data_IF_188927537335
#
_entry.id   IF_188927537335
#
_cell.length_a   1.000
_cell.length_b   1.000
_cell.length_c   1.000
_cell.angle_alpha   90.00
_cell.angle_beta   90.00
_cell.angle_gamma   90.00
#
_symmetry.space_group_name_H-M   'P 1'
#
loop_
_entity.id
_entity.type
_entity.pdbx_description
1 polymer ?
#
# COMPACT_ATOMS: atom_id res chain seq x y z
N UNK A 1 27.99 -64.58 -1.05
CA UNK A 1 27.57 -63.31 -0.96
C UNK A 1 25.96 -63.24 0.02
N UNK A 2 26.33 -63.40 1.50
CA UNK A 2 25.24 -63.27 2.02
C UNK A 2 24.07 -62.14 2.06
N UNK A 3 23.07 -62.15 1.57
CA UNK A 3 21.71 -61.61 1.27
C UNK A 3 21.16 -61.35 2.98
N UNK A 4 21.04 -59.97 3.00
CA UNK A 4 20.69 -59.59 4.26
C UNK A 4 19.05 -60.07 4.61
N UNK A 5 18.36 -60.04 6.00
CA UNK A 5 17.10 -61.22 5.83
C UNK A 5 15.98 -60.35 5.89
N UNK A 6 14.81 -60.75 5.63
CA UNK A 6 14.08 -59.61 5.29
C UNK A 6 13.17 -58.66 6.39
N UNK A 7 13.49 -58.83 7.87
CA UNK A 7 12.93 -58.05 9.08
C UNK A 7 13.85 -57.19 8.97
N UNK A 8 14.94 -56.32 8.67
CA UNK A 8 15.23 -55.04 8.42
C UNK A 8 15.18 -54.07 6.69
N UNK A 9 14.47 -55.17 6.02
CA UNK A 9 13.72 -53.95 4.92
C UNK A 9 12.53 -53.41 5.85
N UNK A 10 12.03 -54.22 6.63
CA UNK A 10 10.38 -53.64 6.74
C UNK A 10 10.51 -52.45 7.17
N UNK A 11 11.24 -52.61 8.56
CA UNK A 11 11.48 -51.17 9.46
C UNK A 11 11.94 -50.15 8.78
N UNK A 12 13.22 -50.23 7.66
CA UNK A 12 13.55 -49.02 7.30
C UNK A 12 12.69 -48.66 6.10
N UNK A 13 12.03 -49.54 5.49
CA UNK A 13 10.70 -49.00 4.57
C UNK A 13 9.65 -47.93 5.22
N UNK A 14 9.58 -48.53 6.72
CA UNK A 14 8.59 -47.66 7.88
C UNK A 14 9.19 -46.41 7.86
N UNK A 15 10.78 -46.42 8.18
CA UNK A 15 12.04 -45.06 9.06
C UNK A 15 11.50 -44.19 7.47
N UNK A 16 11.73 -45.15 6.20
CA UNK A 16 11.69 -43.86 5.25
C UNK A 16 10.24 -43.53 4.97
N UNK A 17 9.13 -44.33 4.89
CA UNK A 17 8.05 -43.40 5.06
C UNK A 17 7.25 -42.29 5.65
N UNK A 18 7.46 -42.31 6.67
CA UNK A 18 7.61 -41.56 8.01
C UNK A 18 8.66 -40.51 7.77
N UNK A 19 9.82 -40.56 7.79
CA UNK A 19 10.50 -39.27 7.15
C UNK A 19 10.46 -38.58 5.84
N UNK A 20 9.88 -39.20 5.08
CA UNK A 20 9.14 -38.63 4.09
C UNK A 20 7.64 -38.39 4.23
N UNK A 21 6.92 -38.39 5.08
CA UNK A 21 5.91 -37.75 5.12
C UNK A 21 5.94 -37.22 6.07
N UNK A 22 6.96 -36.81 7.00
CA UNK A 22 7.18 -35.39 8.16
C UNK A 22 8.18 -34.54 7.33
N UNK A 23 8.81 -34.79 6.04
CA UNK A 23 9.14 -34.10 5.17
C UNK A 23 8.19 -33.63 4.03
N UNK A 24 6.82 -33.95 3.28
CA UNK A 24 6.15 -33.69 3.39
C UNK A 24 5.32 -32.77 3.98
N UNK A 25 4.61 -33.21 4.97
CA UNK A 25 4.18 -32.37 5.92
C UNK A 25 4.68 -30.99 5.99
N UNK A 26 5.88 -30.89 6.32
CA UNK A 26 6.68 -29.49 6.71
C UNK A 26 6.73 -29.27 4.99
N UNK A 27 6.89 -29.93 4.12
CA UNK A 27 7.47 -28.95 2.45
C UNK A 27 5.68 -28.50 2.21
N UNK A 28 4.45 -29.30 2.32
CA UNK A 28 3.03 -29.17 2.03
C UNK A 28 2.48 -27.49 2.82
N UNK A 29 3.39 -27.52 3.88
CA UNK A 29 3.08 -25.98 4.79
C UNK A 29 3.83 -24.93 4.31
N UNK A 30 4.91 -25.05 3.75
CA UNK A 30 5.82 -24.44 3.12
C UNK A 30 5.82 -24.35 1.48
N UNK A 31 4.85 -24.57 1.03
CA UNK A 31 4.40 -24.70 -0.72
C UNK A 31 3.13 -24.02 -0.53
N UNK A 32 2.76 -23.67 1.17
CA UNK A 32 0.41 -23.70 0.78
C UNK A 32 0.66 -21.89 0.59
N UNK A 33 1.93 -21.27 1.15
CA UNK A 33 1.53 -19.52 1.05
C UNK A 33 2.29 -18.78 0.03
N UNK A 34 1.59 -19.50 -1.10
CA UNK A 34 1.65 -18.48 -2.53
C UNK A 34 1.66 -16.69 -2.09
N UNK A 35 0.77 -16.53 -1.32
CA UNK A 35 0.49 -15.30 -1.42
C UNK A 35 0.09 -14.71 0.11
N UNK A 36 0.07 -13.27 0.23
CA UNK A 36 -0.10 -12.70 1.40
C UNK A 36 -1.88 -13.06 1.82
N UNK A 37 -2.43 -12.00 2.28
CA UNK A 37 -3.94 -12.50 3.04
C UNK A 37 -4.96 -11.48 1.87
N UNK A 38 -4.57 -10.60 1.41
CA UNK A 38 -5.02 -9.83 0.69
C UNK A 38 -5.42 -10.50 -0.96
N UNK A 39 -4.19 -10.63 -1.12
CA UNK A 39 -3.17 -11.58 -2.83
C UNK A 39 -4.62 -12.90 -2.52
N UNK A 40 -4.16 -13.68 -1.68
CA UNK A 40 -5.25 -15.03 -1.76
C UNK A 40 -6.56 -14.92 -1.62
N UNK A 41 -7.23 -14.12 -1.04
CA UNK A 41 -8.52 -13.60 -1.23
C UNK A 41 -8.96 -13.17 -2.35
N UNK A 42 -8.46 -12.97 -3.36
CA UNK A 42 -8.93 -12.72 -4.93
C UNK A 42 -8.09 -13.37 -5.87
N UNK A 43 -6.46 -13.33 -6.05
CA UNK A 43 -5.77 -14.25 -6.90
C UNK A 43 -6.09 -15.35 -6.98
N UNK A 44 -6.51 -16.32 -6.31
CA UNK A 44 -7.03 -17.89 -6.19
C UNK A 44 -8.45 -18.10 -7.15
N UNK A 45 -9.18 -16.96 -7.50
CA UNK A 45 -10.50 -16.85 -8.37
C UNK A 45 -9.95 -16.90 -9.54
N UNK A 46 -9.57 -18.41 -10.61
CA UNK A 46 -9.32 -18.56 -12.12
C UNK A 46 -9.89 -17.56 -13.29
N UNK A 47 -11.25 -17.41 -12.79
CA UNK A 47 -12.18 -16.35 -13.08
C UNK A 47 -12.63 -14.55 -12.44
N UNK A 48 -11.13 -14.15 -12.31
CA UNK A 48 -11.12 -12.91 -11.62
C UNK A 48 -11.44 -11.52 -12.51
N UNK A 49 -11.41 -12.07 -13.87
CA UNK A 49 -12.24 -11.05 -14.69
C UNK A 49 -13.02 -11.12 -15.09
N UNK A 50 -14.19 -11.68 -14.75
CA UNK A 50 -15.49 -12.35 -14.41
C UNK A 50 -16.02 -12.23 -13.21
N UNK A 51 -15.20 -11.59 -12.36
CA UNK A 51 -15.57 -11.38 -10.88
C UNK A 51 -14.51 -9.96 -10.38
N UNK A 52 -14.21 -9.23 -10.85
CA UNK A 52 -13.26 -7.95 -10.68
C UNK A 52 -13.56 -7.34 -9.82
N UNK A 53 -15.15 -7.17 -8.97
CA UNK A 53 -15.09 -6.58 -7.78
C UNK A 53 -14.71 -7.56 -6.57
N UNK A 54 -14.93 -8.31 -6.62
CA UNK A 54 -14.70 -9.56 -5.52
C UNK A 54 -13.52 -9.11 -4.41
N UNK A 55 -12.08 -8.04 -5.39
CA UNK A 55 -11.06 -7.32 -4.76
C UNK A 55 -11.82 -6.41 -4.17
N UNK A 56 -12.77 -5.69 -3.51
CA UNK A 56 -13.02 -5.10 -2.65
C UNK A 56 -13.85 -5.94 -1.01
N UNK A 57 -13.54 -6.98 -1.32
CA UNK A 57 -13.59 -7.99 -0.33
C UNK A 57 -12.53 -8.40 0.70
N UNK A 58 -11.32 -7.73 -0.11
CA UNK A 58 -10.28 -8.14 0.33
C UNK A 58 -9.29 -7.75 1.08
N UNK A 59 -9.68 -6.12 0.82
CA UNK A 59 -9.25 -5.50 2.18
C UNK A 59 -8.72 -5.69 3.28
N UNK A 60 -7.96 -5.16 3.75
CA UNK A 60 -7.77 -5.26 5.60
C UNK A 60 -7.15 -4.27 6.12
N UNK A 61 -6.58 -3.98 7.65
CA UNK A 61 -6.26 -2.90 7.95
C UNK A 61 -7.48 -1.83 8.18
N UNK A 62 -7.29 -0.98 8.37
CA UNK A 62 -7.60 0.53 9.06
C UNK A 62 -9.14 1.08 7.91
N UNK A 63 -8.30 0.40 6.60
CA UNK A 63 -9.62 0.96 5.62
C UNK A 63 -10.80 -0.18 5.65
N UNK A 64 -10.63 -1.20 6.31
CA UNK A 64 -11.69 -2.38 6.50
C UNK A 64 -12.06 -2.98 5.28
N UNK A 65 -13.47 -3.66 4.97
CA UNK A 65 -13.98 -4.65 3.89
C UNK A 65 -14.25 -3.07 2.70
N UNK A 66 -14.15 -2.93 1.30
CA UNK A 66 -14.10 -2.03 0.68
C UNK A 66 -15.76 -2.36 -0.03
N UNK A 67 -16.71 -3.03 0.52
CA UNK A 67 -17.73 -3.50 -0.12
C UNK A 67 -19.03 -2.46 -0.62
N UNK A 68 -18.94 -1.31 0.27
CA UNK A 68 -19.57 0.42 -0.54
C UNK A 68 -19.02 0.53 -1.81
N UNK A 69 -18.12 -0.04 -2.45
CA UNK A 69 -17.32 0.53 -3.73
C UNK A 69 -18.30 -0.73 -4.99
N UNK A 70 -18.80 -1.65 -4.49
CA UNK A 70 -19.76 -2.55 -4.64
C UNK A 70 -21.44 -2.77 -4.91
N UNK A 71 -22.21 -3.47 -5.34
CA UNK A 71 -23.94 -3.10 -5.32
C UNK A 71 -24.30 -3.13 -6.84
N UNK A 72 -25.59 -3.40 -6.48
CA UNK A 72 -26.58 -3.82 -7.74
C UNK A 72 -26.74 -2.13 -8.55
N UNK A 73 -26.07 -1.39 -8.02
CA UNK A 73 -25.69 0.24 -8.51
C UNK A 73 -24.44 0.50 -9.38
N UNK A 74 -23.94 -0.63 -9.16
CA UNK A 74 -22.44 -0.12 -9.31
C UNK A 74 -22.40 0.18 -11.17
N UNK A 75 -21.66 0.67 -11.42
CA UNK A 75 -21.30 1.48 -12.98
C UNK A 75 -20.07 1.08 -13.03
N UNK A 76 -20.17 0.42 -14.52
CA UNK A 76 -18.67 0.08 -15.16
C UNK A 76 -18.46 0.83 -16.31
N UNK A 77 -17.64 1.17 -15.70
CA UNK A 77 -16.91 2.25 -16.74
C UNK A 77 -15.22 1.89 -17.12
N UNK A 78 -15.16 2.34 -18.66
CA UNK A 78 -13.93 1.78 -19.44
C UNK A 78 -13.18 2.77 -19.92
N UNK A 79 -12.38 3.06 -19.51
CA UNK A 79 -11.31 4.09 -20.15
C UNK A 79 -10.63 3.70 -21.45
N UNK A 80 -10.93 4.14 -22.66
CA UNK A 80 -10.27 4.54 -24.06
C UNK A 80 -9.78 5.24 -24.39
N UNK A 81 -9.86 6.44 -24.14
CA UNK A 81 -8.88 7.50 -24.41
C UNK A 81 -8.23 7.53 -22.63
N UNK A 82 -6.89 7.94 -23.62
CA UNK A 82 -6.05 8.78 -22.39
C UNK A 82 -5.63 10.34 -22.78
N UNK A 83 -6.66 10.52 -23.37
CA UNK A 83 -6.41 12.47 -23.55
C UNK A 83 -6.85 12.84 -22.31
N UNK A 84 -7.14 14.07 -21.59
CA UNK A 84 -7.06 15.02 -20.25
C UNK A 84 -7.25 16.61 -20.71
N UNK A 85 -8.98 16.75 -20.40
CA UNK A 85 -9.25 18.18 -20.52
C UNK A 85 -9.16 18.30 -18.74
N UNK A 86 -8.81 19.53 -17.82
CA UNK A 86 -9.01 19.13 -16.66
C UNK A 86 -10.32 20.26 -16.50
N UNK A 87 -10.96 20.77 -17.16
CA UNK A 87 -12.39 21.18 -16.85
C UNK A 87 -13.72 20.81 -17.79
N UNK A 88 -13.58 20.68 -19.14
CA UNK A 88 -14.23 19.64 -19.69
C UNK A 88 -13.96 18.06 -20.08
N UNK A 89 -13.89 17.32 -19.33
CA UNK A 89 -13.28 15.94 -19.70
C UNK A 89 -14.41 15.04 -20.73
N UNK A 90 -14.01 14.66 -21.78
CA UNK A 90 -14.61 14.13 -22.56
C UNK A 90 -15.34 12.82 -21.99
N UNK A 91 -16.38 11.68 -23.20
CA UNK A 91 -16.39 10.26 -22.15
C UNK A 91 -15.80 9.61 -22.77
N UNK A 92 -15.31 8.53 -22.11
CA UNK A 92 -13.94 7.44 -22.21
C UNK A 92 -12.73 7.47 -21.35
N UNK A 93 -12.52 9.08 -20.80
CA UNK A 93 -11.24 9.46 -20.09
C UNK A 93 -11.55 9.37 -18.89
N UNK A 94 -10.64 8.68 -18.22
CA UNK A 94 -10.31 8.89 -16.71
C UNK A 94 -10.72 10.03 -15.92
N UNK A 95 -10.39 11.20 -16.28
CA UNK A 95 -11.25 12.45 -15.29
C UNK A 95 -12.54 12.46 -15.57
N UNK A 96 -13.61 12.23 -16.61
CA UNK A 96 -14.43 12.07 -16.73
C UNK A 96 -15.29 10.98 -15.86
N UNK A 97 -14.53 9.72 -15.85
CA UNK A 97 -14.99 8.47 -14.86
C UNK A 97 -14.88 9.18 -13.39
N UNK A 98 -13.59 9.32 -13.01
CA UNK A 98 -13.32 9.79 -11.66
C UNK A 98 -14.44 11.13 -11.56
N UNK A 99 -14.54 11.97 -11.67
CA UNK A 99 -15.36 13.12 -11.47
C UNK A 99 -16.40 13.72 -11.73
N UNK A 100 -17.19 12.89 -13.36
CA UNK A 100 -18.42 13.34 -13.43
C UNK A 100 -18.99 12.39 -13.04
N UNK A 101 -19.24 10.75 -13.08
CA UNK A 101 -19.72 9.96 -12.74
C UNK A 101 -20.41 10.38 -11.33
N UNK A 102 -21.58 10.27 -11.17
CA UNK A 102 -22.00 10.38 -9.70
C UNK A 102 -22.85 8.46 -9.29
N UNK A 103 -22.68 8.52 -8.12
CA UNK A 103 -22.51 6.72 -7.51
C UNK A 103 -21.04 5.85 -7.26
N UNK A 104 -21.52 4.70 -7.16
CA UNK A 104 -20.41 3.71 -7.11
C UNK A 104 -20.14 3.49 -8.83
N UNK A 105 -18.27 3.72 -8.98
CA UNK A 105 -17.71 3.19 -10.40
C UNK A 105 -16.67 2.79 -10.32
N UNK A 106 -16.53 1.43 -10.76
CA UNK A 106 -15.42 0.43 -11.21
C UNK A 106 -14.84 1.25 -12.48
N UNK A 107 -13.98 2.12 -12.45
CA UNK A 107 -12.99 2.14 -13.78
C UNK A 107 -12.20 1.09 -14.10
N UNK A 108 -12.29 0.49 -14.78
CA UNK A 108 -11.17 -0.15 -15.58
C UNK A 108 -10.45 0.64 -17.31
N UNK A 109 -9.57 -0.18 -17.87
CA UNK A 109 -9.01 0.54 -19.08
C UNK A 109 -8.62 -0.36 -19.68
N UNK A 110 -8.90 -0.15 -21.15
CA UNK A 110 -9.54 -0.91 -22.32
C UNK A 110 -7.82 -1.56 -23.22
N UNK A 111 -6.78 -0.96 -22.36
CA UNK A 111 -5.47 -1.54 -22.78
C UNK A 111 -4.31 -0.68 -22.13
N UNK A 112 -3.02 -1.02 -22.39
CA UNK A 112 -1.83 -0.39 -22.03
C UNK A 112 -2.18 1.32 -22.24
N UNK A 113 -1.81 2.24 -21.52
CA UNK A 113 -2.37 3.56 -21.46
C UNK A 113 -0.97 4.18 -20.69
N UNK A 114 -0.90 5.37 -21.34
CA UNK A 114 0.34 6.41 -20.88
C UNK A 114 -0.61 7.94 -20.65
N UNK A 115 -0.76 8.01 -19.71
CA UNK A 115 -2.02 8.91 -19.02
C UNK A 115 -1.08 10.58 -18.25
N UNK A 116 -0.91 11.66 -19.41
CA UNK A 116 -0.38 12.88 -18.66
C UNK A 116 -1.59 13.22 -18.16
N UNK A 117 -1.46 13.66 -16.92
CA UNK A 117 -2.76 14.74 -16.43
C UNK A 117 -2.67 15.92 -16.73
N UNK A 118 -3.20 17.01 -17.31
CA UNK A 118 -2.85 18.46 -17.44
C UNK A 118 -3.05 19.30 -15.88
N UNK A 119 -4.05 18.92 -14.88
CA UNK A 119 -4.15 19.11 -13.86
C UNK A 119 -4.10 18.19 -12.65
N UNK A 120 -4.02 18.52 -11.56
CA UNK A 120 -4.22 17.58 -10.45
C UNK A 120 -5.96 16.92 -10.60
N UNK A 121 -5.70 15.10 -10.68
CA UNK A 121 -7.00 14.15 -10.53
C UNK A 121 -7.60 14.15 -9.49
N UNK A 122 -8.47 15.14 -9.55
CA UNK A 122 -9.83 14.49 -8.46
C UNK A 122 -10.62 13.28 -8.41
N UNK A 123 -10.58 12.12 -7.63
CA UNK A 123 -11.24 11.55 -7.81
C UNK A 123 -12.21 11.02 -6.61
N UNK A 124 -13.33 11.40 -7.12
CA UNK A 124 -14.91 10.81 -6.12
C UNK A 124 -15.22 10.46 -5.06
N UNK A 125 -16.15 9.83 -4.49
CA UNK A 125 -16.04 8.86 -3.18
C UNK A 125 -16.45 8.06 -4.33
N UNK A 126 -16.81 6.86 -3.35
CA UNK A 126 -16.98 5.48 -3.63
C UNK A 126 -16.46 4.90 -5.33
N UNK A 127 -15.48 5.36 -5.77
CA UNK A 127 -14.56 4.99 -6.84
C UNK A 127 -13.51 4.30 -6.72
N UNK A 128 -13.82 3.00 -7.35
CA UNK A 128 -12.71 2.49 -7.96
C UNK A 128 -11.79 2.18 -9.48
N UNK A 129 -10.09 2.52 -9.32
CA UNK A 129 -9.57 2.72 -10.17
C UNK A 129 -8.85 1.21 -9.97
N UNK A 130 -8.88 0.16 -11.29
CA UNK A 130 -8.38 -0.83 -11.20
C UNK A 130 -7.48 -1.12 -12.30
N UNK A 131 -6.39 -1.06 -12.19
CA UNK A 131 -5.15 -1.34 -13.39
C UNK A 131 -5.05 -2.54 -13.66
N UNK A 132 -5.93 -3.91 -13.36
CA UNK A 132 -5.78 -5.13 -13.55
C UNK A 132 -5.66 -5.78 -14.91
N UNK A 133 -4.62 -5.89 -15.63
CA UNK A 133 -4.64 -6.56 -16.71
C UNK A 133 -4.29 -5.88 -17.89
N UNK A 134 -3.50 -4.57 -17.56
CA UNK A 134 -3.22 -3.84 -18.57
C UNK A 134 -2.01 -2.70 -18.04
N UNK A 135 -1.03 -2.14 -19.12
CA UNK A 135 0.08 -0.91 -18.35
C UNK A 135 -0.71 0.32 -18.21
N UNK A 136 -0.93 0.48 -16.59
CA UNK A 136 -1.59 2.04 -17.05
C UNK A 136 -0.21 2.77 -16.24
N UNK A 137 -0.17 4.02 -16.44
CA UNK A 137 0.82 4.88 -16.38
C UNK A 137 0.43 6.43 -15.90
N UNK A 138 0.37 7.33 -15.48
CA UNK A 138 -0.48 8.28 -14.90
C UNK A 138 0.92 8.91 -14.33
N UNK A 139 1.76 10.06 -15.39
CA UNK A 139 3.02 10.92 -15.45
C UNK A 139 3.45 11.57 -15.93
N UNK A 140 4.34 11.89 -15.82
CA UNK A 140 5.28 13.75 -16.60
C UNK A 140 4.25 14.65 -16.55
N UNK A 141 3.20 14.82 -15.46
CA UNK A 141 2.62 16.29 -14.98
C UNK A 141 2.16 16.10 -14.00
N UNK A 142 0.92 16.15 -13.83
CA UNK A 142 -0.43 16.41 -12.33
C UNK A 142 -0.79 15.12 -12.40
N UNK A 143 -0.88 14.28 -10.64
CA UNK A 143 -1.35 13.05 -10.51
C UNK A 143 -2.55 13.11 -9.63
N UNK A 144 -2.78 12.36 -8.94
CA UNK A 144 -3.63 12.12 -7.90
C UNK A 144 -4.03 12.85 -6.69
N UNK A 145 -5.31 13.13 -6.69
CA UNK A 145 -5.61 13.82 -5.34
C UNK A 145 -6.98 13.80 -5.12
N UNK A 146 -7.58 12.76 -3.65
CA UNK A 146 -8.65 12.76 -3.24
C UNK A 146 -8.69 13.74 -1.77
N UNK A 147 -9.88 14.25 -2.42
CA UNK A 147 -10.08 15.60 -1.50
C UNK A 147 -11.35 15.75 -0.66
N UNK A 148 -11.83 15.73 0.52
CA UNK A 148 -13.30 15.62 0.84
C UNK A 148 -14.06 14.75 0.49
N UNK A 149 -13.87 12.77 0.52
CA UNK A 149 -13.68 11.64 -0.44
C UNK A 149 -13.52 10.96 0.85
N UNK A 150 -14.45 9.49 0.20
CA UNK A 150 -14.57 7.95 0.82
C UNK A 150 -14.77 7.43 0.31
N UNK A 151 -14.33 6.41 0.67
CA UNK A 151 -14.68 4.82 0.11
C UNK A 151 -13.77 4.68 -1.51
N UNK A 152 -12.88 4.69 -1.52
CA UNK A 152 -12.21 4.74 -2.56
C UNK A 152 -10.99 3.69 -2.71
N UNK A 153 -10.77 2.94 -3.68
CA UNK A 153 -9.69 1.63 -3.99
C UNK A 153 -8.54 2.18 -5.24
N UNK A 154 -7.70 2.69 -5.37
CA UNK A 154 -6.81 2.89 -6.02
C UNK A 154 -5.71 1.41 -6.24
N UNK A 155 -6.07 0.36 -7.47
CA UNK A 155 -5.50 -0.59 -7.76
C UNK A 155 -4.54 -0.88 -9.15
N UNK A 156 -3.83 -0.92 -8.83
CA UNK A 156 -2.79 -1.64 -9.81
C UNK A 156 -2.15 -1.17 -11.12
N UNK A 157 -2.19 0.07 -10.87
CA UNK A 157 -1.59 1.95 -11.45
C UNK A 157 0.14 1.84 -11.48
N UNK A 158 0.36 2.23 -12.13
CA UNK A 158 2.10 3.23 -12.04
C UNK A 158 1.71 4.87 -11.80
N UNK A 159 1.90 5.35 -10.73
CA UNK A 159 2.24 6.73 -10.79
C UNK A 159 3.55 7.42 -10.38
N UNK A 160 4.20 8.20 -11.25
CA UNK A 160 5.59 8.19 -11.33
C UNK A 160 6.02 10.00 -12.18
N UNK A 161 6.87 10.86 -11.74
CA UNK A 161 7.07 11.52 -12.33
C UNK A 161 6.41 13.16 -12.44
N UNK A 162 5.58 12.94 -11.11
CA UNK A 162 4.80 13.93 -10.93
C UNK A 162 5.04 15.43 -10.27
N UNK A 163 4.81 16.49 -11.19
CA UNK A 163 5.44 17.61 -11.06
C UNK A 163 4.08 18.74 -9.99
N UNK A 164 4.97 19.81 -9.12
CA UNK A 164 3.97 20.98 -8.89
C UNK A 164 3.06 21.30 -9.70
N UNK A 165 2.08 21.91 -9.19
CA UNK A 165 0.83 22.47 -10.25
C UNK A 165 0.60 23.92 -9.88
N UNK A 166 0.90 24.69 -10.42
CA UNK A 166 0.18 26.10 -9.86
C UNK A 166 -1.09 26.18 -9.79
N UNK A 167 -1.85 27.02 -9.41
CA UNK A 167 -3.17 27.37 -8.70
C UNK A 167 -3.96 27.04 -9.82
N UNK A 168 -5.27 26.67 -9.69
CA UNK A 168 -5.78 26.33 -11.07
C UNK A 168 -7.50 25.94 -10.90
N UNK A 169 -8.37 25.77 -12.18
CA UNK A 169 -9.24 25.19 -11.51
C UNK A 169 -9.56 23.58 -12.64
N UNK A 170 -10.63 22.57 -11.80
CA UNK A 170 -10.14 21.11 -11.91
C UNK A 170 -11.57 20.94 -12.38
N UNK A 171 -12.22 19.65 -12.58
CA UNK A 171 -13.16 18.83 -12.49
C UNK A 171 -13.16 18.15 -11.26
N UNK A 172 -14.37 18.36 -10.54
CA UNK A 172 -14.26 17.81 -9.37
C UNK A 172 -15.54 17.36 -8.98
N UNK A 173 -16.05 16.57 -8.05
CA UNK A 173 -17.28 15.76 -7.70
C UNK A 173 -18.64 15.99 -8.33
N UNK A 174 -19.07 15.17 -8.90
CA UNK A 174 -20.29 15.73 -9.70
C UNK A 174 -20.73 16.68 -10.70
N UNK A 175 -19.56 16.43 -11.70
CA UNK A 175 -19.52 17.63 -12.50
C UNK A 175 -18.91 19.05 -12.35
N UNK A 176 -18.67 19.07 -10.48
CA UNK A 176 -18.56 20.66 -10.30
C UNK A 176 -17.03 21.08 -10.34
N UNK A 177 -16.81 22.22 -11.35
CA UNK A 177 -15.53 22.50 -11.32
C UNK A 177 -15.32 23.49 -10.32
N UNK A 178 -14.12 23.02 -9.81
CA UNK A 178 -13.67 23.55 -8.28
C UNK A 178 -12.32 24.05 -8.11
N UNK A 179 -11.91 25.27 -7.91
CA UNK A 179 -10.41 25.78 -7.73
C UNK A 179 -9.41 24.69 -6.86
N UNK A 180 -8.60 24.38 -6.64
CA UNK A 180 -7.81 24.30 -6.34
C UNK A 180 -6.22 25.29 -6.52
N UNK A 181 -5.57 25.15 -4.98
CA UNK A 181 -4.10 26.03 -4.35
C UNK A 181 -3.18 25.51 -5.81
N UNK A 182 -1.94 25.60 -4.97
CA UNK A 182 -0.80 24.90 -5.29
C UNK A 182 -0.66 23.58 -4.52
N UNK A 183 -0.38 22.73 -5.76
CA UNK A 183 0.15 21.37 -5.20
C UNK A 183 1.40 21.34 -5.91
N UNK A 184 1.91 19.90 -4.80
CA UNK A 184 3.67 19.66 -4.85
C UNK A 184 4.12 18.96 -5.66
N UNK A 185 3.51 18.32 -6.21
CA UNK A 185 3.99 17.28 -7.04
C UNK A 185 4.18 15.96 -6.62
N UNK A 186 2.77 15.29 -5.52
CA UNK A 186 2.80 14.00 -4.92
C UNK A 186 1.95 13.10 -5.50
N UNK A 187 2.60 12.09 -5.64
CA UNK A 187 1.85 11.05 -6.64
C UNK A 187 0.37 10.99 -6.22
N UNK A 188 -0.09 10.26 -5.41
CA UNK A 188 -0.95 10.57 -4.41
C UNK A 188 -1.02 11.34 -3.18
N UNK A 189 -2.22 12.08 -3.15
CA UNK A 189 -2.79 13.27 -2.30
C UNK A 189 -4.31 12.89 -1.33
N UNK A 190 -3.82 12.74 -0.15
CA UNK A 190 -5.21 12.03 0.50
C UNK A 190 -5.47 13.80 1.83
N UNK A 191 -6.65 14.50 1.16
CA UNK A 191 -6.84 15.69 2.41
C UNK A 191 -8.42 15.32 2.53
N UNK A 192 -8.23 15.49 4.00
CA UNK A 192 -9.64 15.35 4.65
C UNK A 192 -10.61 13.82 3.81
N UNK A 193 -9.57 13.03 3.34
CA UNK A 193 -10.08 11.53 2.78
C UNK A 193 -10.23 10.42 3.79
N UNK A 194 -11.65 9.06 4.21
CA UNK A 194 -11.71 8.71 4.84
C UNK A 194 -11.68 7.20 4.22
N UNK A 195 -11.60 6.21 4.60
CA UNK A 195 -11.79 4.82 4.03
C UNK A 195 -11.04 4.69 2.95
N UNK A 196 -9.96 4.57 2.93
CA UNK A 196 -8.95 4.38 1.38
C UNK A 196 -8.35 3.29 1.26
N UNK A 197 -8.08 2.49 0.52
CA UNK A 197 -7.00 1.78 -0.03
C UNK A 197 -6.26 2.36 -1.08
N UNK A 198 -5.26 1.45 -1.14
CA UNK A 198 -4.24 2.07 -1.90
C UNK A 198 -3.40 0.27 -1.90
N UNK A 199 -3.48 -0.39 -3.06
CA UNK A 199 -2.99 -1.59 -3.24
C UNK A 199 -2.50 -2.05 -4.58
N UNK A 200 -1.47 -2.50 -4.69
CA UNK A 200 -0.76 -3.26 -5.68
C UNK A 200 0.19 -1.82 -6.65
N UNK A 201 0.29 -0.02 -6.08
CA UNK A 201 0.76 0.12 -7.22
C UNK A 201 2.43 0.65 -7.23
N UNK A 202 2.63 0.98 -8.58
CA UNK A 202 4.27 0.98 -8.17
C UNK A 202 4.30 2.58 -8.45
N UNK A 203 4.90 3.23 -7.40
CA UNK A 203 5.22 4.59 -7.07
C UNK A 203 6.36 4.95 -6.94
N UNK A 204 7.18 6.14 -7.80
CA UNK A 204 8.60 6.61 -8.17
C UNK A 204 8.53 7.54 -8.39
N UNK A 205 9.77 8.42 -8.68
CA UNK A 205 9.77 9.19 -9.20
C UNK A 205 9.61 10.40 -9.02
N UNK A 206 8.94 11.34 -8.39
CA UNK A 206 8.19 12.42 -7.86
C UNK A 206 8.66 13.84 -7.68
N UNK A 207 8.41 14.91 -8.16
CA UNK A 207 9.09 15.62 -7.30
C UNK A 207 9.40 16.29 -5.96
N UNK A 208 7.96 15.81 -5.00
CA UNK A 208 7.79 16.15 -3.77
C UNK A 208 7.67 14.59 -3.23
N UNK A 209 6.23 14.37 -2.74
CA UNK A 209 6.01 13.03 -1.95
C UNK A 209 5.96 11.75 -3.28
N UNK A 210 5.74 10.53 -2.61
CA UNK A 210 4.80 9.58 -3.44
C UNK A 210 3.13 9.62 -2.64
N UNK A 211 3.95 9.29 -1.60
CA UNK A 211 2.02 9.14 -0.96
C UNK A 211 1.79 10.27 0.32
N UNK A 212 0.99 11.12 0.61
CA UNK A 212 0.55 12.50 1.58
C UNK A 212 -1.04 11.64 1.85
N UNK A 213 -0.98 11.45 3.54
CA UNK A 213 -2.45 11.29 4.31
C UNK A 213 -2.58 12.40 5.33
N UNK A 214 -3.06 13.49 4.91
CA UNK A 214 -3.14 14.60 5.42
C UNK A 214 -4.57 15.32 5.98
N UNK A 215 -4.92 16.63 6.53
CA UNK A 215 -5.76 17.31 6.89
C UNK A 215 -7.03 16.43 7.54
N UNK A 216 -6.57 15.42 8.54
CA UNK A 216 -7.40 14.72 9.01
C UNK A 216 -8.32 13.46 8.45
N UNK A 217 -7.08 13.06 7.44
CA UNK A 217 -7.57 11.71 6.62
C UNK A 217 -6.96 10.57 7.43
N UNK A 218 -8.10 9.76 7.46
CA UNK A 218 -8.14 8.54 8.24
C UNK A 218 -9.04 7.40 7.46
N UNK A 219 -8.36 6.06 8.60
CA UNK A 219 -9.07 5.05 8.05
C UNK A 219 -8.35 4.45 6.55
N UNK A 220 -7.18 4.32 6.65
CA UNK A 220 -6.37 4.25 5.08
C UNK A 220 -5.71 3.00 5.57
N UNK A 221 -5.88 1.98 4.55
CA UNK A 221 -4.78 1.15 3.77
C UNK A 221 -3.84 0.77 2.80
N UNK A 222 -2.68 1.06 2.87
CA UNK A 222 -1.54 0.69 1.87
C UNK A 222 -0.87 -0.27 2.18
N UNK A 223 -1.27 -1.21 0.83
CA UNK A 223 -0.85 -2.43 0.62
C UNK A 223 -0.12 -3.05 -0.49
N UNK A 224 0.55 -3.77 -0.65
CA UNK A 224 0.94 -4.66 -2.00
C UNK A 224 1.44 -3.27 -2.71
N UNK A 225 2.47 -2.34 -2.35
CA UNK A 225 2.58 -1.46 -3.01
C UNK A 225 4.27 -1.48 -3.24
N UNK A 226 4.62 -0.81 -4.80
CA UNK A 226 6.32 -0.94 -4.94
C UNK A 226 6.48 0.42 -4.65
N UNK A 227 7.28 0.75 -3.79
CA UNK A 227 8.02 2.13 -3.69
C UNK A 227 9.35 1.80 -4.40
N UNK A 228 10.21 3.32 -4.60
CA UNK A 228 11.43 2.95 -5.39
C UNK A 228 11.98 4.91 -5.77
N UNK A 229 12.94 4.83 -5.58
CA UNK A 229 13.61 5.76 -6.49
C UNK A 229 12.78 6.99 -6.26
N UNK A 230 12.78 7.25 -4.49
CA UNK A 230 12.14 8.60 -3.97
C UNK A 230 13.39 8.96 -3.27
N UNK A 231 13.07 10.08 -2.49
CA UNK A 231 13.75 11.06 -1.75
C UNK A 231 12.14 10.81 -0.65
N UNK A 232 11.44 11.97 -0.47
CA UNK A 232 10.28 11.64 0.37
C UNK A 232 8.90 10.74 -0.35
N UNK A 233 9.09 9.20 0.79
CA UNK A 233 8.36 8.16 0.23
C UNK A 233 6.66 8.83 0.31
N UNK A 234 6.34 8.90 2.00
CA UNK A 234 5.17 8.89 2.58
C UNK A 234 5.01 9.50 3.65
N UNK A 235 4.26 10.82 3.56
CA UNK A 235 4.05 11.38 4.88
C UNK A 235 2.60 11.64 5.87
N UNK A 236 2.21 10.83 6.63
CA UNK A 236 1.20 10.70 7.16
C UNK A 236 1.00 12.07 8.54
N UNK A 237 0.32 12.82 7.61
CA UNK A 237 -0.03 14.34 8.30
C UNK A 237 1.56 15.30 8.21
N UNK A 238 1.00 16.46 7.52
CA UNK A 238 1.80 17.62 7.27
C UNK A 238 2.01 18.72 8.03
N UNK A 239 0.78 19.13 8.84
CA UNK A 239 1.19 20.38 9.81
C UNK A 239 1.28 19.96 11.20
N UNK A 240 2.29 20.98 11.64
CA UNK A 240 2.47 20.23 13.16
C UNK A 240 1.46 20.92 14.24
N UNK A 241 0.82 21.93 13.79
CA UNK A 241 -0.39 22.64 13.80
C UNK A 241 -2.03 21.87 14.42
N UNK A 242 -1.59 20.97 13.07
CA UNK A 242 -3.21 20.39 13.03
C UNK A 242 -3.03 19.04 13.90
N UNK A 243 -4.09 19.77 15.01
CA UNK A 243 -4.14 18.36 16.03
C UNK A 243 -5.12 17.58 15.95
N UNK A 244 -5.76 17.79 14.63
CA UNK A 244 -7.31 16.85 14.26
C UNK A 244 -6.45 15.59 13.65
N UNK A 245 -5.39 15.72 13.44
CA UNK A 245 -4.75 14.26 12.78
C UNK A 245 -4.36 13.66 13.94
N UNK A 246 -4.76 13.69 15.25
CA UNK A 246 -4.49 12.72 16.33
C UNK A 246 -5.33 11.59 15.80
N UNK A 247 -6.55 12.24 15.20
CA UNK A 247 -7.65 10.76 14.89
C UNK A 247 -7.01 9.96 13.63
N UNK A 248 -5.80 10.40 12.76
CA UNK A 248 -5.72 9.04 11.83
C UNK A 248 -4.98 8.07 12.01
N UNK A 249 -5.49 7.11 11.41
CA UNK A 249 -5.40 5.89 11.69
C UNK A 249 -4.89 5.34 10.06
N UNK A 250 -3.26 4.67 9.82
CA UNK A 250 -3.08 3.87 8.78
C UNK A 250 -2.36 2.56 8.88
N UNK A 251 -2.75 1.77 8.30
CA UNK A 251 -2.34 0.62 7.82
C UNK A 251 -1.57 0.39 6.93
N UNK A 252 -0.14 0.17 7.12
CA UNK A 252 1.21 0.10 6.19
C UNK A 252 1.37 -1.52 5.92
N UNK A 253 1.04 -2.64 4.98
CA UNK A 253 1.20 -3.63 4.97
C UNK A 253 1.93 -4.58 3.55
N UNK A 254 2.51 -4.88 3.45
CA UNK A 254 3.34 -5.57 2.75
C UNK A 254 3.51 -5.23 1.26
N UNK A 255 4.25 -3.78 1.28
CA UNK A 255 4.42 -2.91 0.79
C UNK A 255 6.17 -3.65 0.48
N UNK A 256 6.69 -3.38 -0.56
CA UNK A 256 8.24 -2.87 -0.51
C UNK A 256 8.78 -1.77 -1.03
N UNK A 257 9.65 -1.25 0.01
CA UNK A 257 10.47 -0.07 -0.29
C UNK A 257 11.72 -0.11 -0.62
N UNK A 258 12.08 0.58 -1.51
CA UNK A 258 13.30 -0.03 -2.46
C UNK A 258 13.39 -0.43 -3.86
N UNK A 259 14.02 -0.39 -4.46
CA UNK A 259 15.37 0.15 -4.40
C UNK A 259 15.46 1.97 -4.00
N UNK A 260 16.19 2.50 -3.69
CA UNK A 260 16.93 4.17 -3.63
C UNK A 260 15.37 4.66 -2.80
N UNK A 261 15.43 4.56 -1.42
CA UNK A 261 13.92 5.03 -1.26
C UNK A 261 14.91 5.99 0.26
N UNK A 262 14.75 7.08 0.34
CA UNK A 262 15.77 7.70 1.06
C UNK A 262 15.28 8.04 2.48
N UNK A 263 14.31 8.07 2.50
CA UNK A 263 13.67 8.26 3.88
C UNK A 263 11.41 8.58 3.89
N UNK A 264 11.37 8.31 5.19
CA UNK A 264 9.74 8.88 4.98
C UNK A 264 8.78 7.36 4.75
N UNK A 265 9.12 6.75 5.44
CA UNK A 265 8.36 4.92 5.19
C UNK A 265 7.60 4.31 6.14
N UNK A 266 7.11 5.40 7.22
CA UNK A 266 6.27 6.40 6.73
C UNK A 266 7.03 7.44 7.76
N UNK A 267 6.98 8.74 7.40
CA UNK A 267 6.73 9.77 8.11
C UNK A 267 5.88 10.44 9.17
N UNK A 268 5.69 10.13 10.16
CA UNK A 268 4.28 10.63 11.10
C UNK A 268 4.09 11.95 11.45
N UNK A 269 3.01 12.14 12.08
CA UNK A 269 2.18 13.50 12.94
C UNK A 269 0.98 13.08 13.88
N UNK A 270 1.07 13.66 14.88
CA UNK A 270 -0.15 13.22 15.75
C UNK A 270 -0.47 11.76 15.41
N UNK A 271 -0.93 11.26 14.87
CA UNK A 271 -1.67 9.74 14.46
C UNK A 271 -1.15 8.65 14.71
N UNK A 272 -1.86 7.61 14.06
CA UNK A 272 -1.31 6.02 14.72
C UNK A 272 -0.93 5.57 13.36
N UNK A 273 -0.24 4.86 13.06
CA UNK A 273 0.18 4.04 12.22
C UNK A 273 0.35 2.34 12.93
N UNK A 274 -0.12 1.67 11.77
CA UNK A 274 -0.10 -0.19 11.96
C UNK A 274 0.91 -0.18 10.74
N UNK A 275 2.28 -0.90 10.89
CA UNK A 275 3.17 -0.89 10.12
C UNK A 275 3.68 -2.23 10.23
N UNK A 276 3.19 -3.48 9.43
CA UNK A 276 3.07 -4.56 9.42
C UNK A 276 3.52 -5.67 8.34
N UNK A 277 4.46 -6.65 8.28
CA UNK A 277 5.05 -7.92 7.17
C UNK A 277 5.89 -6.71 6.05
N UNK A 278 6.41 -5.54 5.67
CA UNK A 278 7.09 -4.77 4.97
C UNK A 278 8.50 -5.01 4.58
N UNK A 279 8.69 -4.97 3.34
CA UNK A 279 9.95 -5.41 3.19
C UNK A 279 10.72 -4.16 2.79
N UNK A 280 11.90 -3.57 3.98
CA UNK A 280 12.80 -2.38 3.74
C UNK A 280 13.54 -2.73 3.23
N UNK A 281 14.51 -2.20 1.97
CA UNK A 281 15.98 -2.20 1.13
C UNK A 281 16.51 -0.75 1.03
N UNK A 282 17.75 -0.68 1.70
CA UNK A 282 18.70 0.16 1.63
C UNK A 282 18.17 1.67 1.66
N UNK A 283 18.11 1.87 2.63
CA UNK A 283 17.16 3.87 3.29
C UNK A 283 18.52 4.55 3.11
N UNK A 284 18.16 5.87 2.55
CA UNK A 284 19.69 6.37 3.02
C UNK A 284 19.63 7.48 4.09
N UNK A 285 18.59 8.09 4.71
CA UNK A 285 18.10 8.95 5.99
C UNK A 285 18.05 8.17 7.07
N UNK A 286 17.26 7.85 7.09
CA UNK A 286 15.90 6.47 8.13
C UNK A 286 14.77 5.87 7.19
N UNK A 287 14.06 4.80 7.66
CA UNK A 287 13.03 4.52 7.67
C UNK A 287 11.51 4.60 8.15
N UNK A 288 12.19 4.81 9.33
CA UNK A 288 10.23 5.47 9.95
C UNK A 288 10.79 6.43 10.62
N UNK A 289 9.93 7.88 10.50
CA UNK A 289 10.33 8.72 11.16
C UNK A 289 8.64 8.85 12.11
N UNK A 290 8.88 10.36 12.75
CA UNK A 290 8.46 10.75 13.44
C UNK A 290 8.42 12.85 13.72
N UNK A 291 7.12 13.05 13.59
CA UNK A 291 7.07 14.58 14.66
C UNK A 291 5.96 14.92 15.49
N UNK A 292 5.87 15.45 16.37
CA UNK A 292 4.59 15.79 17.17
C UNK A 292 4.11 14.56 17.75
N UNK A 293 4.86 13.83 18.69
CA UNK A 293 4.02 12.86 19.09
C UNK A 293 3.46 11.56 18.53
N UNK A 294 3.81 11.30 17.47
CA UNK A 294 2.93 10.11 16.93
C UNK A 294 2.79 8.91 17.80
N UNK A 295 1.90 7.64 17.14
CA UNK A 295 2.51 6.11 17.67
C UNK A 295 2.58 5.46 16.51
N UNK A 296 3.12 4.68 16.69
CA UNK A 296 3.70 3.45 16.13
C UNK A 296 4.02 2.00 16.15
N UNK A 297 3.38 1.05 15.91
CA UNK A 297 3.45 -0.48 16.10
C UNK A 297 4.05 -1.15 15.30
N UNK A 298 5.45 -1.31 14.81
CA UNK A 298 5.64 -2.09 14.00
C UNK A 298 6.41 -3.30 14.40
N UNK A 299 5.62 -4.02 13.38
CA UNK A 299 5.31 -5.28 13.71
C UNK A 299 5.45 -6.44 12.35
N UNK A 300 6.88 -7.04 12.99
CA UNK A 300 7.40 -8.43 11.87
C UNK A 300 7.44 -7.92 10.58
N UNK A 301 8.25 -6.50 10.36
CA UNK A 301 8.87 -5.92 9.00
C UNK A 301 10.53 -6.89 9.29
N UNK A 302 10.66 -6.60 7.69
CA UNK A 302 12.09 -6.90 7.60
C UNK A 302 12.71 -5.86 6.51
N UNK A 303 14.01 -5.40 7.82
CA UNK A 303 14.76 -4.29 7.59
C UNK A 303 16.24 -4.86 7.45
N UNK A 304 16.28 -4.46 5.55
CA UNK A 304 17.81 -4.52 5.38
C UNK A 304 18.40 -3.27 5.45
N UNK A 305 19.02 -2.64 6.27
CA UNK A 305 20.03 -1.56 6.49
C UNK A 305 20.77 -0.96 4.73
N UNK A 306 21.54 -0.05 4.31
CA UNK A 306 21.95 -0.42 3.67
C UNK A 306 23.34 -0.05 3.84
N UNK A 307 24.58 -1.21 3.08
CA UNK A 307 26.23 -2.01 3.43
C UNK A 307 26.43 -0.06 3.81
N UNK A 308 26.88 0.75 3.40
CA UNK A 308 27.25 1.88 3.58
C UNK A 308 26.36 3.26 3.83
N UNK A 309 26.09 3.78 5.15
CA UNK A 309 25.36 4.58 5.74
C UNK A 309 24.69 4.42 6.72
N UNK A 310 23.54 4.89 6.95
CA UNK A 310 22.57 4.68 8.45
C UNK A 310 22.25 3.16 8.22
N UNK A 311 22.40 2.60 9.57
CA UNK A 311 21.81 1.54 10.27
C UNK A 311 20.74 1.92 10.99
N UNK A 312 20.22 3.08 11.72
CA UNK A 312 19.10 3.27 12.34
C UNK A 312 18.02 3.25 11.44
N UNK A 313 16.74 2.50 11.88
CA UNK A 313 15.43 2.79 11.03
C UNK A 313 14.62 3.37 11.21
N UNK A 314 14.95 4.17 12.69
CA UNK A 314 14.18 5.24 12.96
C UNK A 314 14.74 6.77 13.01
N UNK A 315 14.01 7.77 12.62
CA UNK A 315 13.96 8.94 13.28
C UNK A 315 13.16 9.84 13.78
N UNK A 316 13.81 10.78 14.76
CA UNK A 316 12.74 11.65 16.05
C UNK A 316 12.99 12.94 15.50
N UNK A 317 12.26 14.23 15.11
CA UNK A 317 12.24 15.41 15.08
C UNK A 317 12.41 15.60 16.56
N UNK A 318 13.37 16.47 17.16
CA UNK A 318 13.50 16.31 18.91
C UNK A 318 12.54 18.03 18.67
N UNK A 319 11.81 17.59 20.03
CA UNK A 319 10.99 19.48 20.23
C UNK A 319 11.83 19.44 21.13
N UNK A 320 11.98 21.44 21.23
CA UNK A 320 12.65 21.93 22.02
C UNK A 320 12.12 22.20 23.47
N UNK A 321 10.74 21.38 23.64
CA UNK A 321 10.21 21.16 24.81
C UNK A 321 10.51 19.32 25.07
N UNK A 322 11.58 19.22 26.41
CA UNK A 322 11.42 18.18 27.05
C UNK A 322 10.37 17.76 27.35
N UNK A 323 9.92 16.26 27.19
CA UNK A 323 8.67 15.76 27.39
C UNK A 323 7.54 14.68 26.52
N UNK A 324 7.89 15.04 25.68
CA UNK A 324 6.86 14.11 24.34
C UNK A 324 7.25 12.64 24.15
N UNK A 325 6.30 11.75 24.81
CA UNK A 325 6.86 10.19 24.77
C UNK A 325 5.97 9.64 23.11
N UNK A 326 6.82 9.67 22.40
CA UNK A 326 6.79 9.10 21.30
C UNK A 326 6.60 7.95 21.45
N UNK A 327 5.69 7.06 20.81
CA UNK A 327 5.33 5.73 21.22
C UNK A 327 5.63 4.83 19.93
N UNK A 328 6.89 4.64 19.86
CA UNK A 328 7.37 3.77 18.46
C UNK A 328 8.08 2.13 19.14
N UNK A 329 7.11 1.41 19.20
CA UNK A 329 7.24 -0.08 19.30
C UNK A 329 7.97 -1.31 18.00
N UNK A 330 8.94 -2.16 18.23
CA UNK A 330 9.05 -2.93 17.36
C UNK A 330 8.77 -4.57 17.66
N UNK A 331 7.99 -4.95 17.18
CA UNK A 331 7.80 -6.39 17.49
C UNK A 331 8.09 -7.44 16.67
N UNK A 332 8.90 -8.31 17.22
CA UNK A 332 8.99 -9.57 15.89
C UNK A 332 9.70 -9.13 14.35
N UNK A 333 10.53 -7.82 14.58
CA UNK A 333 10.63 -7.46 13.18
C UNK A 333 12.45 -7.85 13.15
N UNK A 334 12.67 -8.26 11.69
CA UNK A 334 14.17 -8.84 11.65
C UNK A 334 14.88 -7.57 11.11
N UNK A 335 16.08 -7.65 11.51
CA UNK A 335 16.84 -6.25 10.89
C UNK A 335 18.47 -7.35 10.48
N UNK A 336 18.55 -7.36 9.28
CA UNK A 336 19.81 -7.39 8.45
C UNK A 336 20.43 -6.68 8.10
N UNK A 337 22.03 -6.82 8.34
CA UNK A 337 23.02 -5.71 7.62
C UNK A 337 23.38 -5.00 8.79
N UNK A 338 23.05 -4.74 10.20
CA UNK A 338 23.24 -3.85 11.23
C UNK A 338 22.30 -2.91 11.27
N UNK A 339 20.82 -3.32 10.87
CA UNK A 339 19.81 -2.50 10.82
C UNK A 339 19.36 -2.31 12.59
N UNK A 340 19.12 -1.51 13.26
CA UNK A 340 18.69 -1.02 14.33
C UNK A 340 17.39 -0.32 14.30
N UNK A 341 16.67 -0.36 15.87
CA UNK A 341 15.52 -0.13 15.53
C UNK A 341 15.00 0.89 17.56
N UNK A 342 15.34 1.91 17.21
CA UNK A 342 15.19 2.87 18.75
C UNK A 342 14.03 2.83 19.10
N UNK A 343 13.39 1.42 19.93
CA UNK A 343 11.81 1.94 20.97
C UNK A 343 12.04 3.03 21.49
N UNK A 344 10.81 3.36 21.76
CA UNK A 344 10.54 3.97 22.94
C UNK A 344 10.61 3.22 24.85
N UNK A 345 11.22 3.36 25.63
CA UNK A 345 11.60 2.29 26.58
C UNK A 345 10.38 2.39 27.74
N UNK A 346 9.61 1.58 27.96
CA UNK A 346 8.06 1.85 29.16
C UNK A 346 7.06 2.12 28.12
N UNK A 347 5.61 1.53 28.68
CA UNK A 347 4.75 1.88 27.99
C UNK A 347 4.00 1.13 27.72
N UNK A 348 2.87 0.60 27.40
CA UNK A 348 2.24 -0.08 26.32
C UNK A 348 2.18 -0.17 25.36
N UNK A 349 2.20 -1.07 24.26
CA UNK A 349 2.19 -0.92 23.32
C UNK A 349 0.39 -0.75 22.61
N UNK A 350 0.39 0.14 22.24
CA UNK A 350 -0.58 0.70 21.23
C UNK A 350 -1.37 -0.01 20.57
N UNK A 351 -2.15 -1.06 20.86
CA UNK A 351 -2.90 -1.84 19.88
C UNK A 351 -3.80 -1.51 18.43
N UNK A 352 -3.78 -1.84 17.29
CA UNK A 352 -4.57 -0.95 16.40
C UNK A 352 -5.94 -1.54 16.81
N UNK A 353 -6.61 -2.37 18.08
CA UNK A 353 -8.21 -1.95 18.15
C UNK A 353 -8.41 -2.02 16.82
N UNK A 354 -8.36 -3.73 16.02
CA UNK A 354 -9.01 -3.55 14.74
C UNK A 354 -10.10 -4.01 14.49
N UNK A 355 -11.92 -3.77 13.92
CA UNK A 355 -12.93 -4.54 13.78
C UNK A 355 -12.43 -6.14 13.50
N UNK A 356 -13.40 -6.79 13.37
CA UNK A 356 -13.54 -8.07 12.67
C UNK A 356 -13.51 -7.97 11.27
N UNK A 357 -13.66 -6.85 10.44
CA UNK A 357 -13.82 -6.72 9.33
C UNK A 357 -12.36 -6.10 8.81
N UNK A 358 -11.64 -5.64 9.59
CA UNK A 358 -9.89 -5.29 9.18
C UNK A 358 -9.22 -5.96 10.25
N UNK A 359 -9.04 -6.76 10.99
CA UNK A 359 -8.65 -7.49 11.52
C UNK A 359 -7.61 -8.72 10.01
N UNK A 360 -6.44 -9.16 10.88
CA UNK A 360 -5.76 -9.61 9.92
C UNK A 360 -4.85 -10.06 10.88
N UNK A 361 -3.97 -11.07 10.32
CA UNK A 361 -2.95 -12.60 10.89
C UNK A 361 -1.37 -11.78 10.35
N UNK A 362 -1.22 -10.77 10.87
CA UNK A 362 0.50 -10.45 11.18
C UNK A 362 1.34 -11.94 11.22
N UNK A 363 2.05 -12.28 10.18
CA UNK A 363 3.12 -13.51 9.78
C UNK A 363 4.21 -13.12 10.31
N UNK A 364 5.39 -14.15 10.34
CA UNK A 364 6.73 -14.10 11.01
C UNK A 364 7.47 -13.41 9.80
N UNK A 365 8.24 -12.66 10.48
CA UNK A 365 9.52 -11.88 9.89
C UNK A 365 10.21 -11.93 8.03
N UNK A 366 10.16 -13.49 8.83
CA UNK A 366 10.78 -14.75 8.18
C UNK A 366 10.36 -14.74 6.61
N UNK A 367 9.00 -14.58 6.62
CA UNK A 367 8.66 -14.85 5.21
C UNK A 367 8.13 -13.61 4.21
N UNK A 368 8.78 -12.44 5.33
CA UNK A 368 8.17 -10.78 4.41
C UNK A 368 9.29 -11.10 3.02
N UNK A 369 10.12 -11.32 2.58
CA UNK A 369 10.56 -11.20 1.08
C UNK A 369 9.53 -11.83 0.15
N UNK A 370 9.05 -12.93 0.73
CA UNK A 370 7.51 -14.03 0.30
C UNK A 370 6.75 -13.27 -0.02
N UNK A 371 5.87 -12.42 1.07
CA UNK A 371 4.94 -11.71 1.43
C UNK A 371 4.77 -11.05 0.53
N UNK A 372 6.17 -10.04 -0.26
CA UNK A 372 6.45 -9.01 -0.89
C UNK A 372 6.45 -9.39 -2.36
N UNK A 373 6.94 -10.19 -2.45
CA UNK A 373 7.46 -10.73 -3.93
C UNK A 373 6.65 -10.28 -5.02
N UNK A 374 5.38 -10.09 -4.57
CA UNK A 374 4.27 -9.53 -5.99
C UNK A 374 4.19 -8.37 -5.56
N UNK A 375 4.73 -7.15 -4.97
CA UNK A 375 4.60 -6.19 -4.48
C UNK A 375 4.68 -5.22 -5.81
N UNK A 376 3.99 -4.06 -5.90
CA UNK A 376 3.90 -3.26 -7.44
C UNK A 376 2.60 -3.72 -8.16
N UNK A 377 2.42 -2.87 -9.38
CA UNK A 377 1.30 -3.32 -10.37
C UNK A 377 2.37 -5.30 -10.90
N UNK A 378 0.96 -5.83 -10.44
CA UNK A 378 1.05 -7.01 -11.47
C UNK A 378 0.78 -7.38 -12.88
N UNK A 379 2.33 -8.06 -13.06
CA UNK A 379 2.81 -8.20 -14.59
C UNK A 379 1.40 -9.40 -15.44
N UNK A 380 1.03 -8.77 -16.20
CA UNK A 380 0.24 -10.14 -16.86
C UNK A 380 1.36 -11.02 -17.39
N UNK A 381 1.22 -12.26 -17.56
CA UNK A 381 1.68 -13.11 -17.87
C UNK A 381 0.71 -13.81 -18.63
N UNK A 382 0.75 -14.42 -19.67
CA UNK A 382 -0.35 -14.79 -21.04
C UNK A 382 -0.09 -16.23 -20.50
N UNK A 383 1.13 -16.82 -19.37
CA UNK A 383 1.31 -18.30 -19.52
C UNK A 383 0.65 -18.76 -18.06
N UNK A 384 0.43 -17.32 -17.22
CA UNK A 384 -0.11 -17.63 -16.06
C UNK A 384 -1.65 -17.16 -15.70
N UNK A 385 -2.17 -17.83 -15.94
CA UNK A 385 -3.46 -17.42 -15.12
C UNK A 385 -3.31 -17.27 -13.26
N UNK A 386 -3.25 -16.33 -12.51
CA UNK A 386 -3.12 -15.43 -11.33
C UNK A 386 -2.59 -16.32 -10.29
#
# INVERSE_FOLDING_TARGET
MAFPKPQYLFLALLILFFLSKLSFAKQSRINGLKLNVIDRCWRKNPEWKRHQYQLATCSIGYAGKMINNIGNDLIHYKVTDSSDDPINPKPNTLRYGTSIIQGKVWITFQRDMQIKLEKPLLISSFTTIDGRGVNVHIANNACLMIFKATNIIIHGIRVHHCKPQAPGIVMGPEGKVIPLGQVDGDAIRLVTASKIWIDHNTLYDCQDGLLDVTRGSTDVTISNNWFKNQDKVMLLGHDDGYVRDKNMKVTVVYNHFGPNCNQRMPRIRHGYAHVANNFYQGWLQYAIGGSMEPSLKSEANLFVAPTIGNKEVTWRKSSDKSGGTWNFHSIRDIFENEASFNITKGGDVKKPNYTKEQNFKVLDAKFVKYLTSSSGVLRYNKNYVY
#
